data_IF_466990580347
#
_entry.id   IF_466990580347
#
_cell.length_a   1.000
_cell.length_b   1.000
_cell.length_c   1.000
_cell.angle_alpha   90.00
_cell.angle_beta   90.00
_cell.angle_gamma   90.00
#
_symmetry.space_group_name_H-M   'P 1'
#
loop_
_entity.id
_entity.type
_entity.pdbx_description
1 polymer ?
#
# COMPACT_ATOMS: atom_id res chain seq x y z
N UNK A 1 -18.67 -81.26 7.63
CA UNK A 1 -19.24 -79.82 8.20
C UNK A 1 -18.29 -79.09 9.20
N UNK A 2 -17.82 -78.09 8.58
CA UNK A 2 -18.75 -76.59 8.71
C UNK A 2 -18.26 -76.16 10.30
N UNK A 3 -17.81 -75.38 11.01
CA UNK A 3 -17.37 -73.51 10.48
C UNK A 3 -16.03 -73.53 10.76
N UNK A 4 -15.79 -71.91 10.32
CA UNK A 4 -14.56 -71.51 10.02
C UNK A 4 -15.21 -70.10 11.38
N UNK A 5 -14.24 -69.74 11.99
CA UNK A 5 -14.70 -68.41 12.52
C UNK A 5 -13.16 -67.85 12.92
N UNK A 6 -12.44 -67.04 12.23
CA UNK A 6 -12.63 -65.97 11.62
C UNK A 6 -12.37 -64.26 13.17
N UNK A 7 -11.17 -64.48 12.94
CA UNK A 7 -11.28 -63.43 14.67
C UNK A 7 -11.39 -62.23 13.36
N UNK A 8 -12.18 -61.26 13.80
CA UNK A 8 -12.38 -59.66 13.16
C UNK A 8 -11.60 -58.80 14.08
N UNK A 9 -10.29 -58.41 13.84
CA UNK A 9 -9.79 -57.41 14.28
C UNK A 9 -10.37 -56.30 13.84
N UNK A 10 -11.15 -55.45 14.86
CA UNK A 10 -12.10 -54.52 14.41
C UNK A 10 -10.76 -53.05 14.75
N UNK A 11 -10.28 -53.25 13.89
CA UNK A 11 -9.07 -51.78 13.59
C UNK A 11 -10.15 -50.40 13.93
N UNK A 12 -9.94 -50.23 15.08
CA UNK A 12 -10.62 -48.95 15.46
C UNK A 12 -9.72 -47.71 14.47
N UNK A 13 -10.38 -47.53 13.50
CA UNK A 13 -9.42 -45.96 12.83
C UNK A 13 -10.14 -44.64 13.61
N UNK A 14 -9.71 -44.92 15.16
CA UNK A 14 -9.93 -43.49 15.47
C UNK A 14 -8.42 -42.37 15.16
N UNK A 15 -8.37 -41.78 14.28
CA UNK A 15 -7.29 -40.84 14.02
C UNK A 15 -7.91 -39.50 13.19
N UNK A 16 -8.82 -38.98 13.77
CA UNK A 16 -8.95 -37.59 13.45
C UNK A 16 -7.35 -36.63 12.72
N UNK A 17 -7.45 -36.90 11.72
CA UNK A 17 -6.39 -35.73 11.28
C UNK A 17 -7.27 -34.58 10.23
N UNK A 18 -7.77 -33.61 11.25
CA UNK A 18 -8.33 -32.36 11.15
C UNK A 18 -6.78 -31.48 10.87
N UNK A 19 -5.91 -31.34 9.68
CA UNK A 19 -5.29 -30.95 9.53
C UNK A 19 -6.20 -29.29 8.97
N UNK A 20 -6.13 -28.73 10.56
CA UNK A 20 -6.36 -27.42 10.23
C UNK A 20 -5.00 -26.43 10.28
N UNK A 21 -4.57 -26.38 9.58
CA UNK A 21 -3.11 -25.74 9.47
C UNK A 21 -3.64 -24.37 8.73
N UNK A 22 -4.55 -23.45 9.58
CA UNK A 22 -4.80 -22.04 9.24
C UNK A 22 -2.85 -21.81 8.92
N UNK A 23 -2.33 -21.91 8.43
CA UNK A 23 -0.99 -20.69 8.25
C UNK A 23 -1.55 -19.98 8.80
N UNK A 24 -0.58 -18.93 10.48
CA UNK A 24 -0.40 -18.03 10.71
C UNK A 24 -0.15 -16.80 10.22
N UNK A 25 -0.64 -15.82 9.67
CA UNK A 25 -0.13 -14.49 9.32
C UNK A 25 1.11 -14.10 9.96
N UNK A 26 1.90 -13.69 9.06
CA UNK A 26 3.22 -13.34 9.69
C UNK A 26 2.78 -11.60 10.49
N UNK A 27 2.41 -10.98 9.45
CA UNK A 27 1.95 -9.79 10.09
C UNK A 27 0.53 -9.73 9.61
N UNK A 28 -0.23 -8.95 10.00
CA UNK A 28 -1.83 -8.28 9.43
C UNK A 28 -1.66 -6.97 9.34
N UNK A 29 -2.87 -6.47 8.87
CA UNK A 29 -3.30 -4.72 8.54
C UNK A 29 -4.79 -5.19 9.07
N UNK A 30 -4.77 -4.28 10.10
CA UNK A 30 -6.42 -3.91 10.21
C UNK A 30 -6.73 -2.20 10.18
N UNK A 31 -7.38 -2.26 9.10
CA UNK A 31 -8.11 -0.41 8.83
C UNK A 31 -8.92 -0.63 10.42
N UNK A 32 -8.45 0.30 11.06
CA UNK A 32 -9.35 0.55 12.59
C UNK A 32 -9.76 2.13 11.90
N UNK A 33 -9.70 2.87 11.59
CA UNK A 33 -10.54 4.47 11.10
C UNK A 33 -10.14 4.57 9.69
N UNK A 34 -10.58 5.62 9.06
CA UNK A 34 -10.39 6.52 7.95
C UNK A 34 -10.72 5.51 6.78
N UNK A 35 -9.76 5.74 5.86
CA UNK A 35 -9.97 5.05 4.57
C UNK A 35 -11.11 5.97 3.55
N UNK A 36 -10.94 7.43 3.90
CA UNK A 36 -12.03 8.11 2.92
C UNK A 36 -10.83 9.38 2.90
N UNK A 37 -11.65 9.88 1.43
CA UNK A 37 -11.39 11.30 0.83
C UNK A 37 -11.64 11.85 2.04
N UNK A 38 -11.29 13.20 2.31
CA UNK A 38 -11.42 14.83 3.20
C UNK A 38 -11.03 15.51 2.60
N UNK A 39 -11.26 16.53 2.49
CA UNK A 39 -10.98 18.23 2.59
C UNK A 39 -10.85 18.34 1.21
N UNK A 40 -11.61 17.79 -0.17
CA UNK A 40 -11.46 17.89 -1.42
C UNK A 40 -11.91 19.11 -1.91
N UNK A 41 -11.41 19.39 -2.74
CA UNK A 41 -11.84 20.90 -2.99
C UNK A 41 -11.90 21.03 -4.70
N UNK A 42 -12.88 21.92 -5.27
CA UNK A 42 -12.33 22.16 -6.99
C UNK A 42 -11.66 22.91 -7.37
N UNK A 43 -11.07 23.82 -8.29
CA UNK A 43 -10.92 24.37 -8.51
C UNK A 43 -11.04 26.01 -8.09
N UNK A 44 -12.23 26.20 -7.88
CA UNK A 44 -13.21 26.80 -7.31
C UNK A 44 -12.96 27.57 -5.86
N UNK A 45 -12.04 26.35 -5.22
CA UNK A 45 -12.23 25.90 -3.89
C UNK A 45 -13.26 25.67 -2.98
N UNK A 46 -14.71 25.72 -4.25
CA UNK A 46 -15.77 25.05 -3.31
C UNK A 46 -15.92 23.13 -2.87
N UNK A 47 -16.54 22.87 -1.42
CA UNK A 47 -15.92 21.59 -1.50
C UNK A 47 -16.63 20.60 -2.15
N UNK A 48 -15.64 19.23 -2.40
CA UNK A 48 -16.13 18.05 -3.12
C UNK A 48 -16.52 17.41 -2.07
N UNK A 49 -17.94 16.69 -1.67
CA UNK A 49 -18.41 16.21 -0.66
C UNK A 49 -18.27 14.57 -1.37
N UNK A 50 -17.57 13.42 -0.32
CA UNK A 50 -17.35 12.50 -0.29
C UNK A 50 -18.69 11.40 -0.16
N UNK A 51 -18.82 9.93 -0.85
CA UNK A 51 -19.62 9.30 -0.61
C UNK A 51 -18.89 8.50 -0.10
N UNK A 52 -19.39 7.75 0.86
CA UNK A 52 -18.45 6.45 2.08
C UNK A 52 -19.40 5.23 2.26
N UNK A 53 -19.48 4.24 1.74
CA UNK A 53 -19.94 3.02 2.37
C UNK A 53 -18.24 2.46 3.03
N UNK A 54 -18.81 1.53 3.73
CA UNK A 54 -18.09 0.47 4.69
C UNK A 54 -18.77 -1.05 4.49
N UNK A 55 -18.28 -2.01 4.41
CA UNK A 55 -18.56 -3.24 4.58
C UNK A 55 -17.55 -4.22 5.40
N UNK A 56 -18.00 -5.26 5.32
CA UNK A 56 -16.74 -6.43 6.38
C UNK A 56 -15.49 -6.77 5.66
N UNK A 57 -15.50 -6.41 4.63
CA UNK A 57 -14.41 -6.55 3.89
C UNK A 57 -13.62 -5.24 3.54
N UNK A 58 -14.67 -4.59 3.32
CA UNK A 58 -13.39 -3.01 2.31
C UNK A 58 -14.25 -2.12 2.89
N UNK A 59 -13.59 -0.87 2.99
CA UNK A 59 -13.79 0.73 2.78
C UNK A 59 -13.60 1.55 1.46
N UNK A 60 -15.01 1.74 0.92
CA UNK A 60 -15.24 2.25 -0.28
C UNK A 60 -15.18 4.22 -0.13
N UNK A 61 -14.18 5.09 -0.65
CA UNK A 61 -14.96 6.51 -0.42
C UNK A 61 -14.68 6.79 -2.36
N UNK A 62 -15.57 7.63 -2.80
CA UNK A 62 -15.86 8.23 -4.03
C UNK A 62 -15.95 9.91 -3.76
N UNK A 63 -15.13 10.36 -4.70
CA UNK A 63 -15.47 12.12 -4.71
C UNK A 63 -15.78 11.89 -6.34
N UNK A 64 -16.80 12.84 -6.71
CA UNK A 64 -17.31 13.27 -8.18
C UNK A 64 -17.09 14.68 -8.70
N UNK A 65 -16.82 15.29 -9.17
CA UNK A 65 -16.55 16.44 -9.92
C UNK A 65 -16.83 16.17 -11.53
N UNK A 66 -17.45 17.67 -11.98
CA UNK A 66 -18.17 18.05 -13.40
C UNK A 66 -19.38 18.58 -13.62
N UNK A 67 -19.52 18.48 -14.31
CA UNK A 67 -21.14 19.78 -15.08
C UNK A 67 -22.27 18.70 -14.98
N UNK A 68 -23.40 19.65 -14.90
CA UNK A 68 -24.89 19.01 -14.24
C UNK A 68 -25.60 18.73 -15.71
N UNK A 69 -24.80 17.75 -16.67
CA UNK A 69 -25.11 17.59 -17.98
C UNK A 69 -24.91 15.83 -18.57
N UNK A 70 -24.03 15.42 -16.59
CA UNK A 70 -23.52 14.23 -16.84
C UNK A 70 -22.38 13.49 -17.34
N UNK A 71 -21.24 15.06 -17.46
CA UNK A 71 -19.81 14.65 -17.84
C UNK A 71 -19.35 14.70 -16.04
N UNK A 72 -18.80 13.62 -15.74
CA UNK A 72 -18.17 13.92 -14.50
C UNK A 72 -17.14 13.08 -13.98
N UNK A 73 -15.78 13.34 -13.66
CA UNK A 73 -14.68 12.67 -13.40
C UNK A 73 -14.80 12.20 -12.01
N UNK A 74 -14.14 11.20 -11.89
CA UNK A 74 -14.57 10.46 -10.15
C UNK A 74 -13.00 9.85 -9.44
N UNK A 75 -12.80 10.35 -8.66
CA UNK A 75 -12.06 9.12 -7.79
C UNK A 75 -12.97 8.46 -6.93
N UNK A 76 -12.04 6.70 -7.09
CA UNK A 76 -13.30 5.74 -5.92
C UNK A 76 -11.55 5.18 -4.62
N UNK A 77 -11.38 5.59 -4.12
CA UNK A 77 -10.49 4.40 -2.89
C UNK A 77 -11.64 3.64 -2.60
N UNK A 78 -11.58 2.49 -2.84
CA UNK A 78 -11.17 1.19 -2.00
C UNK A 78 -10.05 0.92 -1.15
N UNK A 79 -10.08 0.23 0.24
CA UNK A 79 -9.12 0.05 1.36
C UNK A 79 -9.69 -1.34 1.77
N UNK A 80 -8.54 -2.01 1.59
CA UNK A 80 -9.02 -3.41 2.13
C UNK A 80 -8.87 -3.12 3.79
N UNK A 81 -9.95 -3.63 4.55
CA UNK A 81 -10.37 -3.46 5.96
C UNK A 81 -9.61 -4.48 6.81
N UNK A 82 -9.14 -5.78 6.24
CA UNK A 82 -8.08 -6.65 6.70
C UNK A 82 -7.45 -6.92 5.40
N UNK A 83 -5.78 -7.07 5.53
CA UNK A 83 -5.13 -7.34 4.96
C UNK A 83 -4.18 -8.58 5.83
N UNK A 84 -3.59 -9.88 5.49
CA UNK A 84 -2.69 -10.79 6.18
C UNK A 84 -1.39 -11.34 4.98
N UNK A 85 -0.50 -10.70 5.64
CA UNK A 85 1.15 -11.41 5.20
C UNK A 85 1.46 -12.64 5.41
N UNK A 86 1.19 -13.68 4.79
CA UNK A 86 1.22 -14.99 5.32
C UNK A 86 2.69 -15.22 5.00
N UNK A 87 3.27 -14.78 3.98
CA UNK A 87 4.79 -15.27 3.96
C UNK A 87 5.51 -13.84 3.45
N UNK A 88 7.57 -14.24 4.04
CA UNK A 88 7.76 -12.99 3.00
C UNK A 88 7.93 -12.78 1.88
N UNK A 89 8.50 -11.83 0.59
CA UNK A 89 8.50 -11.23 -0.36
C UNK A 89 7.40 -11.87 -1.05
N UNK A 90 5.87 -12.08 -0.67
CA UNK A 90 4.37 -11.66 -1.13
C UNK A 90 3.99 -10.83 -1.00
N UNK A 91 3.49 -9.65 -1.98
CA UNK A 91 3.02 -8.44 -1.91
C UNK A 91 1.37 -8.94 -1.47
N UNK A 92 0.76 -7.95 -0.26
CA UNK A 92 -0.46 -7.33 -0.51
C UNK A 92 -1.15 -6.77 -1.05
N UNK A 93 -2.56 -6.30 -1.53
CA UNK A 93 -2.76 -5.17 -1.97
C UNK A 93 -3.13 -4.36 -0.45
N UNK A 94 -3.12 -3.51 -0.25
CA UNK A 94 -3.83 -2.75 0.60
C UNK A 94 -4.68 -1.49 0.64
N UNK A 95 -5.15 -0.63 -0.85
CA UNK A 95 -5.87 0.15 -1.27
C UNK A 95 -6.00 0.37 -2.99
N UNK A 96 -6.74 0.56 -3.62
CA UNK A 96 -7.19 0.90 -5.10
C UNK A 96 -7.66 2.31 -4.79
N UNK A 97 -7.13 3.10 -5.81
CA UNK A 97 -7.71 4.05 -6.10
C UNK A 97 -7.91 4.27 -7.52
N UNK A 98 -9.11 4.42 -8.20
CA UNK A 98 -9.58 4.25 -9.52
C UNK A 98 -9.61 6.24 -9.88
N UNK A 99 -9.10 6.49 -11.23
CA UNK A 99 -9.73 7.10 -11.66
C UNK A 99 -10.33 7.06 -12.69
N UNK A 100 -11.56 7.79 -13.06
CA UNK A 100 -12.26 7.51 -14.33
C UNK A 100 -11.86 9.36 -14.61
N UNK A 101 -11.08 9.55 -15.79
CA UNK A 101 -11.34 11.05 -16.60
C UNK A 101 -11.99 10.83 -17.16
N UNK A 102 -13.17 12.17 -17.55
CA UNK A 102 -14.29 12.21 -18.75
C UNK A 102 -13.81 14.13 -18.62
N UNK A 103 -14.12 14.11 -20.39
CA UNK A 103 -13.45 15.58 -20.57
C UNK A 103 -14.77 16.71 -19.92
N UNK A 104 -14.31 17.63 -19.22
CA UNK A 104 -15.06 17.87 -18.41
C UNK A 104 -15.01 19.71 -18.65
N UNK A 105 -16.07 20.72 -19.15
CA UNK A 105 -15.87 21.87 -19.27
C UNK A 105 -16.86 22.85 -18.21
N UNK A 106 -15.88 22.36 -16.91
CA UNK A 106 -16.60 22.99 -15.27
C UNK A 106 -15.90 22.78 -14.79
N UNK A 107 -15.75 23.57 -13.31
CA UNK A 107 -14.15 23.53 -12.34
C UNK A 107 -14.50 21.95 -11.79
N UNK A 108 -12.80 21.74 -11.86
CA UNK A 108 -11.99 20.31 -11.55
C UNK A 108 -11.63 20.16 -10.23
N UNK A 109 -11.35 19.01 -10.11
CA UNK A 109 -10.71 18.59 -8.62
C UNK A 109 -9.56 19.87 -8.93
N UNK A 110 -9.06 19.76 -7.48
CA UNK A 110 -7.81 20.92 -7.50
C UNK A 110 -7.24 20.36 -6.11
N UNK A 111 -6.97 19.73 -5.08
CA UNK A 111 -6.76 18.99 -4.07
C UNK A 111 -7.91 18.29 -3.35
N UNK A 112 -7.30 17.37 -2.57
CA UNK A 112 -7.85 16.70 -1.21
C UNK A 112 -6.81 15.88 -0.65
N UNK A 113 -7.00 15.08 0.18
CA UNK A 113 -6.46 14.23 1.30
C UNK A 113 -6.92 12.77 1.36
N UNK A 114 -6.02 11.51 1.60
CA UNK A 114 -6.68 10.41 1.37
C UNK A 114 -6.22 10.14 3.43
N UNK A 115 -7.03 10.10 4.23
CA UNK A 115 -7.32 9.60 5.54
C UNK A 115 -7.28 8.33 5.97
N UNK A 116 -6.35 7.27 6.35
CA UNK A 116 -6.47 5.97 7.02
C UNK A 116 -5.60 5.45 7.94
N UNK A 117 -5.88 4.85 8.93
CA UNK A 117 -4.99 4.39 10.09
C UNK A 117 -5.12 2.99 10.25
N UNK A 118 -3.72 2.42 9.70
CA UNK A 118 -3.48 0.97 9.73
C UNK A 118 -3.19 0.45 11.23
N UNK A 119 -3.85 -0.29 11.70
CA UNK A 119 -2.69 -1.13 12.79
C UNK A 119 -2.53 -2.14 12.26
N UNK A 120 -1.26 -2.43 12.95
CA UNK A 120 -0.47 -3.68 12.56
C UNK A 120 -0.20 -4.46 13.63
N UNK A 121 -0.56 -6.22 13.64
CA UNK A 121 -0.55 -6.77 14.40
C UNK A 121 0.34 -7.82 13.90
N UNK A 122 1.05 -8.92 14.97
CA UNK A 122 2.12 -10.28 14.35
C UNK A 122 1.48 -11.18 15.29
N UNK A 123 1.28 -11.98 14.92
CA UNK A 123 1.60 -13.60 15.95
C UNK A 123 3.11 -13.64 16.52
N UNK A 124 3.79 -12.50 16.06
CA UNK A 124 4.82 -12.78 17.17
C UNK A 124 5.18 -12.08 17.91
N UNK A 125 6.22 -11.81 19.30
CA UNK A 125 6.06 -10.41 20.02
C UNK A 125 6.59 -9.41 18.65
N UNK A 126 5.80 -8.48 18.83
CA UNK A 126 5.89 -7.45 17.70
C UNK A 126 7.09 -6.42 18.86
N UNK A 127 8.37 -5.92 18.49
CA UNK A 127 9.06 -5.61 19.59
C UNK A 127 9.17 -4.21 19.09
N UNK A 128 8.81 -3.08 19.70
CA UNK A 128 9.10 -1.58 19.73
C UNK A 128 10.61 -1.20 19.48
N UNK A 129 12.11 -2.09 19.68
CA UNK A 129 13.32 -2.10 19.27
C UNK A 129 12.94 -1.74 17.70
N UNK A 130 13.34 -0.72 17.18
CA UNK A 130 13.02 0.25 16.15
C UNK A 130 14.57 0.26 15.89
N UNK A 131 15.22 -0.52 14.97
CA UNK A 131 16.36 0.08 14.70
C UNK A 131 16.50 0.98 13.69
N UNK A 132 16.48 2.56 14.23
CA UNK A 132 16.43 4.12 13.39
C UNK A 132 18.33 3.73 12.13
N UNK A 133 17.36 3.65 11.28
CA UNK A 133 18.82 3.60 10.50
C UNK A 133 19.16 5.01 9.74
N UNK A 134 20.18 5.80 9.84
CA UNK A 134 20.14 7.17 9.41
C UNK A 134 19.50 7.50 8.20
N UNK A 135 18.23 8.16 8.12
CA UNK A 135 17.50 8.50 7.19
C UNK A 135 16.42 8.11 7.05
N UNK A 136 15.96 7.40 7.86
CA UNK A 136 14.42 6.35 8.05
C UNK A 136 13.65 6.67 9.12
N UNK A 137 12.36 6.78 8.97
CA UNK A 137 11.22 7.46 9.89
C UNK A 137 11.10 5.84 10.88
N UNK A 138 10.64 6.00 12.00
CA UNK A 138 10.22 5.12 12.45
C UNK A 138 8.54 4.88 12.78
N UNK A 139 7.66 3.80 13.04
CA UNK A 139 6.14 3.96 12.87
C UNK A 139 5.86 5.14 13.84
N UNK A 140 6.16 5.23 14.68
CA UNK A 140 5.93 6.24 15.42
C UNK A 140 6.09 7.65 15.15
N UNK A 141 7.34 7.87 14.23
CA UNK A 141 7.72 8.96 13.99
C UNK A 141 6.71 9.36 12.40
N UNK A 142 5.88 8.38 11.83
CA UNK A 142 5.18 8.56 11.12
C UNK A 142 4.03 9.05 11.49
N UNK A 143 3.60 8.28 12.66
CA UNK A 143 2.24 8.21 12.97
C UNK A 143 1.63 9.51 13.91
N UNK A 144 2.94 10.31 14.44
CA UNK A 144 3.00 11.42 14.99
C UNK A 144 2.51 12.57 14.53
N UNK A 145 3.58 12.28 13.40
CA UNK A 145 3.67 13.36 11.58
C UNK A 145 2.20 13.89 11.52
N UNK A 146 1.42 12.85 11.48
CA UNK A 146 -0.04 12.36 10.62
C UNK A 146 -0.98 13.03 11.89
N UNK A 147 -1.05 12.50 12.50
CA UNK A 147 -1.94 13.55 13.77
C UNK A 147 -2.35 14.57 14.51
N UNK A 148 -0.96 15.21 14.11
CA UNK A 148 -0.46 16.66 14.94
C UNK A 148 -0.86 17.30 13.66
N UNK A 149 -0.88 17.05 12.30
CA UNK A 149 -1.11 17.91 11.29
C UNK A 149 -3.00 17.62 10.90
N UNK A 150 -3.29 16.20 10.81
CA UNK A 150 -4.78 15.89 10.45
C UNK A 150 -5.51 16.79 11.66
N UNK A 151 -5.07 17.31 12.62
CA UNK A 151 -5.44 17.84 14.13
C UNK A 151 -6.79 16.86 14.31
N UNK A 152 -6.18 15.49 15.03
CA UNK A 152 -6.56 14.04 15.33
C UNK A 152 -5.89 13.47 15.82
N UNK A 153 -6.57 12.71 17.08
CA UNK A 153 -5.90 11.73 18.00
C UNK A 153 -6.03 10.84 17.34
N UNK A 154 -5.04 9.74 17.89
CA UNK A 154 -5.02 8.59 17.83
C UNK A 154 -6.77 7.77 18.27
N UNK A 155 -7.16 7.27 17.31
CA UNK A 155 -8.33 6.10 16.88
C UNK A 155 -8.13 5.40 18.41
N UNK A 156 -9.73 5.32 18.96
CA UNK A 156 -9.70 4.38 20.13
C UNK A 156 -9.32 2.91 19.97
N UNK A 157 -8.51 2.73 20.31
CA UNK A 157 -8.01 0.91 20.22
C UNK A 157 -6.71 0.93 19.44
N UNK A 158 -6.03 1.94 18.24
CA UNK A 158 -4.64 2.12 17.70
C UNK A 158 -3.84 2.31 18.88
N UNK A 159 -2.42 1.44 18.83
CA UNK A 159 -1.08 1.63 19.98
C UNK A 159 -0.08 2.46 18.61
N UNK A 160 0.38 3.59 19.45
CA UNK A 160 1.09 4.42 18.26
C UNK A 160 2.06 3.30 17.91
N UNK A 161 2.68 2.83 18.63
CA UNK A 161 4.05 1.53 18.44
C UNK A 161 3.73 0.69 17.16
N UNK A 162 2.67 0.52 16.53
CA UNK A 162 2.23 -0.60 15.82
C UNK A 162 0.95 -0.11 15.25
N UNK A 163 0.81 1.04 15.35
CA UNK A 163 0.29 1.94 14.00
C UNK A 163 0.77 2.81 13.14
N UNK A 164 0.16 2.08 11.32
CA UNK A 164 0.78 3.15 10.31
C UNK A 164 -0.30 3.40 9.88
N UNK A 165 -0.32 5.49 10.68
CA UNK A 165 -1.09 6.26 10.55
C UNK A 165 -0.67 6.74 8.53
N UNK A 166 -1.69 6.90 7.73
CA UNK A 166 -1.59 7.59 6.46
C UNK A 166 -2.18 8.44 6.49
N UNK A 167 -1.68 9.47 5.87
CA UNK A 167 -2.50 10.72 5.43
C UNK A 167 -1.63 10.98 4.34
N UNK A 168 -1.96 10.58 2.92
CA UNK A 168 -1.82 10.92 1.49
C UNK A 168 -2.32 12.83 1.07
N UNK A 169 -1.52 13.40 0.90
CA UNK A 169 -2.09 14.52 0.37
C UNK A 169 -1.38 14.28 -1.22
N UNK A 170 -3.27 14.85 -1.87
CA UNK A 170 -2.75 14.63 -3.26
C UNK A 170 -3.19 16.10 -3.95
N UNK A 171 -2.74 16.44 -4.80
CA UNK A 171 -2.33 17.46 -5.47
C UNK A 171 -3.09 16.93 -6.87
N UNK A 172 -4.23 17.76 -7.64
CA UNK A 172 -4.43 17.27 -8.80
C UNK A 172 -4.49 18.32 -9.96
N UNK A 173 -4.01 17.88 -10.78
CA UNK A 173 -4.18 19.35 -12.23
C UNK A 173 -4.50 18.77 -13.24
N UNK A 174 -5.64 19.04 -13.53
CA UNK A 174 -6.53 18.97 -15.12
C UNK A 174 -5.72 19.67 -15.87
N UNK A 175 -5.55 19.58 -17.01
CA UNK A 175 -5.04 20.45 -17.95
C UNK A 175 -5.89 21.12 -19.16
N UNK A 176 -6.38 21.65 -18.96
CA UNK A 176 -7.01 22.50 -19.91
C UNK A 176 -7.43 22.03 -21.29
N UNK A 177 -8.77 21.32 -21.29
CA UNK A 177 -9.62 20.92 -22.50
C UNK A 177 -10.25 21.62 -23.10
N UNK A 178 -9.04 23.07 -24.25
CA UNK A 178 -9.76 23.79 -25.02
C UNK A 178 -9.32 23.45 -26.53
N UNK A 179 -10.03 23.71 -27.28
CA UNK A 179 -9.24 23.66 -28.72
C UNK A 179 -8.21 25.05 -28.99
N UNK A 180 -7.11 24.75 -28.77
CA UNK A 180 -6.18 25.66 -29.12
C UNK A 180 -5.42 25.87 -27.60
N UNK A 181 -5.54 25.13 -26.43
CA UNK A 181 -4.64 25.53 -25.33
C UNK A 181 -3.39 24.53 -25.37
N UNK A 182 -2.22 25.22 -25.24
CA UNK A 182 -1.03 24.12 -25.10
C UNK A 182 -1.07 23.13 -23.91
N UNK A 183 -0.75 22.06 -24.47
CA UNK A 183 -0.90 20.75 -23.67
C UNK A 183 0.54 20.83 -23.32
N UNK A 184 0.88 21.54 -21.88
CA UNK A 184 2.10 21.65 -21.57
C UNK A 184 2.50 20.40 -21.40
N UNK A 185 2.47 19.01 -21.69
CA UNK A 185 2.99 17.98 -21.44
C UNK A 185 3.08 17.10 -22.85
N UNK A 186 3.42 17.77 -24.07
CA UNK A 186 4.19 17.42 -25.19
C UNK A 186 3.57 16.45 -26.28
N UNK A 187 2.71 16.60 -26.66
CA UNK A 187 2.00 16.71 -28.01
C UNK A 187 2.01 17.67 -29.08
N UNK A 188 3.42 18.26 -29.40
CA UNK A 188 3.82 18.51 -30.37
C UNK A 188 3.00 18.55 -32.03
N UNK A 189 1.89 19.03 -31.76
CA UNK A 189 1.58 20.01 -33.92
C UNK A 189 0.39 18.75 -34.02
N UNK A 190 -0.94 18.31 -33.73
CA UNK A 190 -1.90 18.13 -34.28
C UNK A 190 -2.85 19.22 -33.37
N UNK A 191 -3.63 19.59 -34.18
CA UNK A 191 -5.25 20.06 -33.37
C UNK A 191 -6.40 18.99 -33.37
N UNK A 192 -6.19 18.64 -32.45
CA UNK A 192 -7.45 17.24 -31.61
C UNK A 192 -6.85 16.85 -30.46
N UNK A 193 -7.97 16.37 -29.72
CA UNK A 193 -8.48 16.49 -28.64
C UNK A 193 -8.29 15.42 -27.34
N UNK A 194 -8.59 15.62 -25.87
CA UNK A 194 -8.29 16.27 -25.11
C UNK A 194 -6.98 15.96 -24.25
N UNK A 195 -6.84 17.12 -23.04
CA UNK A 195 -5.28 17.34 -22.86
C UNK A 195 -5.28 16.19 -21.34
N UNK A 196 -4.35 15.45 -21.01
CA UNK A 196 -4.37 14.06 -19.57
C UNK A 196 -4.40 14.83 -18.08
N UNK A 197 -5.14 14.15 -17.35
CA UNK A 197 -5.18 14.29 -16.20
C UNK A 197 -3.84 14.14 -15.64
N UNK A 198 -3.48 14.87 -14.69
CA UNK A 198 -2.15 15.10 -13.54
C UNK A 198 -2.73 14.76 -12.55
N UNK A 199 -2.41 13.47 -11.39
CA UNK A 199 -2.12 13.27 -10.08
C UNK A 199 -1.12 13.46 -9.59
N UNK A 200 -0.55 13.95 -8.84
CA UNK A 200 0.20 14.41 -7.86
C UNK A 200 0.23 13.69 -6.25
N UNK A 201 0.74 12.22 -5.88
CA UNK A 201 0.37 11.85 -4.43
C UNK A 201 1.78 12.29 -3.68
N UNK A 202 1.67 12.90 -2.55
CA UNK A 202 2.44 12.96 -1.78
C UNK A 202 2.47 12.49 -0.28
N UNK A 203 3.18 11.43 0.41
CA UNK A 203 2.71 11.02 2.04
C UNK A 203 3.25 12.53 2.50
N UNK A 204 2.36 12.60 3.73
CA UNK A 204 2.71 13.59 4.59
C UNK A 204 3.98 13.98 4.92
N UNK A 205 5.08 14.63 5.44
CA UNK A 205 6.05 15.00 5.85
C UNK A 205 7.15 15.01 5.00
N UNK A 206 6.47 14.87 3.37
CA UNK A 206 7.25 14.65 2.70
C UNK A 206 8.38 13.18 2.47
N UNK A 207 7.69 12.13 2.76
CA UNK A 207 7.79 10.97 3.01
C UNK A 207 7.83 10.52 1.60
N UNK A 208 9.34 10.17 0.85
CA UNK A 208 9.23 9.13 -0.21
C UNK A 208 8.37 7.77 -0.47
N UNK A 209 7.36 7.82 -1.58
CA UNK A 209 7.25 6.26 -2.17
C UNK A 209 8.48 5.89 -2.90
N UNK A 210 8.58 4.34 -2.70
CA UNK A 210 8.46 3.61 -1.48
C UNK A 210 8.83 3.88 -0.19
N UNK A 211 7.84 3.67 0.50
CA UNK A 211 8.24 3.77 2.46
C UNK A 211 8.97 2.56 2.97
N UNK A 212 10.42 2.26 3.02
CA UNK A 212 10.46 1.14 3.87
C UNK A 212 11.11 1.14 5.51
N UNK A 213 10.49 0.30 6.20
CA UNK A 213 9.94 0.59 7.72
C UNK A 213 11.02 -1.23 8.35
N UNK A 214 11.76 -1.07 8.95
CA UNK A 214 12.04 -1.78 9.62
C UNK A 214 11.47 -2.35 10.69
N UNK A 215 11.38 -3.64 10.72
CA UNK A 215 10.35 -4.64 11.96
C UNK A 215 11.23 -5.80 12.15
N UNK A 216 10.71 -6.03 13.96
CA UNK A 216 11.40 -7.04 14.49
C UNK A 216 10.08 -7.92 14.80
N UNK A 217 9.96 -9.12 14.10
CA UNK A 217 8.58 -10.26 14.66
C UNK A 217 10.11 -11.39 14.89
N UNK A 218 9.22 -11.31 15.93
CA UNK A 218 10.05 -13.04 17.06
C UNK A 218 11.49 -12.91 16.95
N UNK A 219 12.26 -11.60 17.16
CA UNK A 219 13.72 -11.32 17.09
C UNK A 219 14.30 -11.96 15.70
N UNK A 220 13.57 -12.02 14.63
CA UNK A 220 14.32 -11.46 12.91
C UNK A 220 13.87 -10.75 12.41
N UNK A 221 14.96 -9.95 11.86
CA UNK A 221 14.76 -8.56 11.47
C UNK A 221 13.99 -8.63 9.72
N UNK A 222 12.94 -7.88 9.64
CA UNK A 222 11.85 -7.93 8.31
C UNK A 222 12.21 -6.29 7.36
N UNK A 223 12.06 -5.99 6.73
CA UNK A 223 11.25 -4.47 6.09
C UNK A 223 10.68 -4.42 5.20
N UNK A 224 9.32 -4.08 6.08
CA UNK A 224 7.93 -3.89 5.57
C UNK A 224 8.58 -2.51 4.42
N UNK A 225 7.90 -2.62 3.41
CA UNK A 225 8.17 -1.73 2.25
C UNK A 225 6.20 -1.70 1.83
N UNK A 226 5.97 -0.41 1.73
CA UNK A 226 4.35 -0.14 1.00
C UNK A 226 5.29 0.60 -0.47
N UNK A 227 4.55 0.66 -1.38
CA UNK A 227 4.10 0.72 -2.51
C UNK A 227 2.93 1.10 -3.21
N UNK A 228 3.62 1.58 -4.57
CA UNK A 228 2.59 2.11 -5.47
C UNK A 228 2.47 1.63 -6.77
N UNK A 229 1.75 0.62 -7.36
CA UNK A 229 1.72 0.63 -8.92
C UNK A 229 0.63 1.10 -9.71
N UNK A 230 0.75 1.39 -11.31
CA UNK A 230 0.31 1.95 -11.75
C UNK A 230 -0.57 0.72 -12.65
N UNK A 231 -1.96 0.59 -13.16
CA UNK A 231 -2.22 -0.15 -13.92
C UNK A 231 -1.58 -1.88 -14.30
N UNK A 232 -1.08 -1.95 -12.86
CA UNK A 232 -0.44 -3.70 -12.54
C UNK A 232 -0.92 -4.12 -10.85
N UNK A 233 -2.26 -4.69 -11.21
CA UNK A 233 -2.33 -5.33 -9.92
C UNK A 233 -1.84 -6.28 -9.34
N UNK A 234 -0.57 -7.07 -9.91
CA UNK A 234 0.63 -8.03 -9.34
C UNK A 234 1.11 -7.66 -8.23
N UNK A 235 1.46 -6.97 -8.04
CA UNK A 235 2.03 -6.41 -7.15
C UNK A 235 3.72 -6.56 -6.81
N UNK A 236 4.43 -6.66 -8.02
CA UNK A 236 5.21 -6.48 -8.31
C UNK A 236 5.91 -5.09 -7.96
N UNK A 237 6.99 -5.13 -7.02
CA UNK A 237 7.92 -3.81 -6.23
C UNK A 237 8.85 -3.37 -7.64
N UNK A 238 9.10 -4.59 -8.70
CA UNK A 238 9.55 -3.82 -9.63
C UNK A 238 9.06 -3.05 -10.18
N UNK A 239 7.96 -2.67 -10.71
CA UNK A 239 7.33 -2.03 -11.21
C UNK A 239 6.64 -0.29 -10.37
N UNK A 240 7.42 -0.51 -9.31
CA UNK A 240 6.40 0.41 -8.47
C UNK A 240 7.22 2.12 -8.78
N UNK A 241 6.11 2.38 -8.74
CA UNK A 241 6.29 4.19 -8.75
C UNK A 241 7.66 4.55 -7.94
N UNK A 242 8.35 5.03 -8.27
CA UNK A 242 9.24 6.17 -7.49
C UNK A 242 8.71 7.36 -7.64
N UNK A 243 8.95 7.70 -6.14
CA UNK A 243 9.00 9.41 -5.92
C UNK A 243 10.36 10.81 -6.41
N UNK A 244 9.73 11.17 -7.01
CA UNK A 244 10.78 12.28 -7.56
C UNK A 244 10.58 13.24 -6.79
N UNK A 245 11.54 14.32 -6.09
CA UNK A 245 11.36 14.87 -4.82
C UNK A 245 10.31 14.77 -3.79
N UNK A 246 9.83 13.40 -3.82
CA UNK A 246 8.74 13.46 -2.94
C UNK A 246 7.51 13.09 -3.40
N UNK A 247 7.25 13.46 -4.47
CA UNK A 247 6.41 13.32 -5.16
C UNK A 247 5.88 12.35 -6.48
N UNK A 248 4.98 11.35 -6.31
CA UNK A 248 4.66 10.06 -7.43
C UNK A 248 3.62 10.95 -8.03
N UNK A 249 4.14 11.14 -9.11
CA UNK A 249 3.21 11.61 -10.12
C UNK A 249 2.41 10.52 -11.19
N UNK A 250 1.44 10.43 -11.50
CA UNK A 250 0.51 9.55 -12.41
C UNK A 250 -0.17 10.44 -13.21
N UNK A 251 -0.29 10.05 -14.22
CA UNK A 251 -1.13 10.75 -15.53
C UNK A 251 -2.69 9.38 -16.12
N UNK A 252 -3.99 9.91 -16.37
CA UNK A 252 -5.00 9.69 -16.45
C UNK A 252 -4.88 10.09 -17.87
N UNK A 253 -5.40 9.66 -19.21
CA UNK A 253 -5.49 9.63 -20.49
C UNK A 253 -6.74 10.15 -20.03
N UNK A 254 -7.28 11.18 -20.82
CA UNK A 254 -8.78 11.62 -21.49
C UNK A 254 -9.47 10.68 -22.16
N UNK A 255 -10.90 10.74 -21.58
CA UNK A 255 -12.08 9.67 -21.70
C UNK A 255 -11.33 7.83 -21.39
N UNK A 256 -10.17 7.97 -20.30
CA UNK A 256 -9.84 6.98 -20.27
C UNK A 256 -9.70 6.48 -18.23
N UNK A 257 -9.35 5.16 -17.97
CA UNK A 257 -8.94 5.09 -16.60
C UNK A 257 -8.11 4.48 -15.99
N UNK A 258 -7.31 5.03 -15.15
CA UNK A 258 -6.15 4.46 -14.64
C UNK A 258 -6.53 3.82 -13.26
N UNK A 259 -5.77 2.64 -12.83
CA UNK A 259 -5.60 2.26 -11.44
C UNK A 259 -4.64 2.65 -10.53
N UNK A 260 -4.22 3.00 -9.74
CA UNK A 260 -3.58 3.10 -8.71
C UNK A 260 -3.50 1.82 -7.71
N UNK A 261 -2.48 1.22 -7.27
CA UNK A 261 -2.41 -0.17 -6.28
C UNK A 261 -1.71 0.23 -5.12
N UNK A 262 -1.79 0.18 -3.36
CA UNK A 262 -1.06 0.34 -3.00
C UNK A 262 -0.72 -1.14 -1.86
N UNK A 263 0.52 -1.58 -2.14
CA UNK A 263 0.84 -2.60 -1.84
C UNK A 263 1.98 -2.63 -0.26
N UNK A 264 1.76 -3.75 0.55
CA UNK A 264 2.43 -3.87 1.64
C UNK A 264 3.53 -5.13 0.75
N UNK A 265 4.91 -5.32 0.91
CA UNK A 265 5.54 -6.59 1.22
C UNK A 265 6.36 -6.52 2.14
N UNK A 266 6.61 -7.63 2.84
CA UNK A 266 7.27 -8.18 4.30
C UNK A 266 8.39 -8.79 3.43
N UNK A 267 9.93 -8.34 3.65
CA UNK A 267 11.22 -9.04 3.34
C UNK A 267 12.32 -9.24 4.36
N UNK A 268 12.24 -10.91 4.44
CA UNK A 268 13.43 -11.13 5.55
C UNK A 268 15.02 -9.91 4.98
N UNK A 269 15.63 -9.38 6.24
CA UNK A 269 16.70 -8.92 6.19
C UNK A 269 18.05 -9.90 6.89
N UNK A 270 18.62 -10.40 6.30
CA UNK A 270 19.67 -11.35 6.89
C UNK A 270 20.58 -10.47 7.51
N UNK A 271 20.21 -10.83 8.47
CA UNK A 271 21.62 -10.21 9.49
C UNK A 271 22.70 -10.26 9.51
N UNK A 272 23.71 -8.98 9.65
CA UNK A 272 25.20 -8.36 9.54
C UNK A 272 26.17 -9.64 10.03
N UNK A 273 25.60 -10.44 10.79
CA UNK A 273 27.07 -11.34 11.75
C UNK A 273 26.37 -12.65 10.41
N UNK A 274 25.08 -12.98 9.35
CA UNK A 274 25.35 -13.76 9.11
C UNK A 274 25.79 -13.58 7.66
N UNK A 275 26.41 -12.72 7.11
CA UNK A 275 27.26 -11.98 5.78
C UNK A 275 28.28 -11.81 6.08
N UNK A 276 29.16 -11.55 7.57
CA UNK A 276 30.23 -11.46 7.77
C UNK A 276 31.00 -13.01 8.16
N UNK A 277 29.88 -13.74 8.53
CA UNK A 277 30.37 -15.28 8.56
C UNK A 277 30.74 -15.64 7.50
N UNK A 278 29.90 -15.44 6.38
CA UNK A 278 29.74 -16.00 4.98
C UNK A 278 30.66 -15.52 4.40
N UNK A 279 31.27 -13.91 4.38
CA UNK A 279 32.40 -13.29 4.10
C UNK A 279 33.80 -13.85 4.49
N UNK A 280 34.01 -14.06 5.78
CA UNK A 280 35.14 -14.38 6.32
C UNK A 280 35.02 -16.26 6.10
N UNK A 281 33.88 -17.18 5.66
CA UNK A 281 33.62 -18.31 5.30
C UNK A 281 34.27 -18.39 3.49
N UNK A 282 34.05 -17.65 3.06
CA UNK A 282 34.61 -17.33 1.79
C UNK A 282 36.04 -17.15 1.42
N UNK A 283 36.56 -16.27 2.58
CA UNK A 283 38.15 -16.13 2.88
C UNK A 283 38.67 -17.02 2.99
N UNK A 284 38.26 -17.38 3.86
CA UNK A 284 38.76 -19.15 4.45
C UNK A 284 39.37 -19.67 3.77
N UNK A 285 37.92 -20.58 2.84
CA UNK A 285 38.31 -21.04 1.43
C UNK A 285 39.08 -20.51 0.28
N UNK A 286 39.33 -19.44 0.06
CA UNK A 286 40.18 -18.60 -1.12
C UNK A 286 41.76 -18.99 -0.19
N UNK A 287 41.65 -18.77 0.65
CA UNK A 287 43.38 -19.03 1.51
C UNK A 287 43.86 -20.66 1.52
N UNK A 288 42.56 -21.23 1.72
CA UNK A 288 43.10 -23.03 1.03
C UNK A 288 43.17 -23.23 0.07
N UNK A 289 42.69 -22.63 -0.75
CA UNK A 289 43.26 -22.74 -2.06
C UNK A 289 44.62 -22.13 -2.48
N UNK A 290 45.60 -21.48 -1.66
CA UNK A 290 46.49 -20.60 -1.63
C UNK A 290 47.70 -21.67 -1.50
N UNK A 291 47.00 -22.44 -0.17
CA UNK A 291 47.76 -23.13 0.73
C UNK A 291 48.15 -24.94 -0.18
N UNK A 292 47.44 -25.06 -1.09
CA UNK A 292 47.70 -26.30 -2.13
C UNK A 292 47.96 -26.03 -3.37
N UNK A 293 48.37 -24.87 -4.05
CA UNK A 293 49.35 -24.72 -4.65
C UNK A 293 50.49 -24.39 -4.82
#
# INVERSE_FOLDING_TARGET
MKLKSLVTATLLAGGMVTSLSTSAALLTFDLIDGGEFINAVNTNGDPIPATNSTNATQTISRISWGGSNGDSSSLELTTENHVELNSAGTSALLSTIKHVNNPIPAPTLDSGQIYGVLEMDSMGTLSTAHYKLPGSPTLADVANAVFTEAGTSLPGGADIDNTIASLFNFTFMETLNFPGGDCDFGLNGDLTPPCDDKFMSTLFGGIPIPIQIKLLINSEAYMLTIFNTINDPTGDINNAILSVNGMAEFITDEENMTSLYTFAQLMYVPEPATLGILGLGLLGMASRRKMLS
#
